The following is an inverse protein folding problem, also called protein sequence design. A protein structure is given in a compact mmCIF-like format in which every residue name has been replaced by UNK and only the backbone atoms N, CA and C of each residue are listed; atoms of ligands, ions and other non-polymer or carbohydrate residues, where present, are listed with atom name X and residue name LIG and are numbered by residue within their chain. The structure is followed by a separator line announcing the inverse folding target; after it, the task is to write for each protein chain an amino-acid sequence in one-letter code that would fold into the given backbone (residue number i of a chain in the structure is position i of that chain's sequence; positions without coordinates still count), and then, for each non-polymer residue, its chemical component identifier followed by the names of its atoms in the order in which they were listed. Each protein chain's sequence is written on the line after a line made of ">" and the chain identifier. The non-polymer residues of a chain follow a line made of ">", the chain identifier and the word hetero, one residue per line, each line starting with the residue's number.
data_IF_678546296589
#
_entry.id   IF_678546296589
#
_cell.length_a   1.000
_cell.length_b   1.000
_cell.length_c   1.000
_cell.angle_alpha   90.00
_cell.angle_beta   90.00
_cell.angle_gamma   90.00
#
_symmetry.space_group_name_H-M   'P 1'
#
loop_
_entity.id
_entity.type
_entity.pdbx_description
1 polymer ?
#
# COMPACT_ATOMS: atom_id res chain seq x y z
N UNK A 1 -26.74 -46.25 -22.16
CA UNK A 1 -25.67 -45.55 -20.97
C UNK A 1 -24.28 -45.40 -21.41
N UNK A 2 -24.54 -43.71 -21.91
CA UNK A 2 -23.30 -43.27 -22.81
C UNK A 2 -22.54 -42.28 -21.25
N UNK A 3 -21.06 -42.66 -21.16
CA UNK A 3 -20.90 -41.82 -19.98
C UNK A 3 -20.49 -40.57 -20.71
N UNK A 4 -20.55 -39.79 -19.28
CA UNK A 4 -20.41 -38.17 -19.94
C UNK A 4 -18.95 -38.09 -18.97
N UNK A 5 -17.81 -38.03 -19.90
CA UNK A 5 -16.62 -37.57 -19.01
C UNK A 5 -16.39 -36.58 -18.42
N UNK A 6 -15.95 -36.76 -17.17
CA UNK A 6 -16.41 -35.23 -16.41
C UNK A 6 -15.09 -34.42 -16.82
N UNK A 7 -14.87 -33.20 -17.10
CA UNK A 7 -13.83 -32.52 -18.06
C UNK A 7 -13.91 -31.64 -16.36
N UNK A 8 -12.98 -32.09 -15.58
CA UNK A 8 -12.51 -31.09 -14.44
C UNK A 8 -11.30 -29.77 -14.75
N UNK A 9 -11.79 -28.80 -15.50
CA UNK A 9 -10.91 -27.71 -15.98
C UNK A 9 -10.39 -27.37 -14.87
N UNK A 10 -9.10 -27.65 -14.47
CA UNK A 10 -8.08 -27.19 -13.43
C UNK A 10 -7.49 -25.82 -14.28
N UNK A 11 -8.27 -24.86 -13.53
CA UNK A 11 -7.59 -23.57 -13.88
C UNK A 11 -6.83 -23.28 -12.93
N UNK A 12 -5.27 -23.79 -13.20
CA UNK A 12 -4.26 -23.26 -12.26
C UNK A 12 -4.26 -21.87 -12.34
N UNK A 13 -4.41 -21.30 -11.37
CA UNK A 13 -4.45 -19.74 -11.05
C UNK A 13 -3.16 -19.95 -10.59
N UNK A 14 -2.25 -19.80 -11.56
CA UNK A 14 -1.09 -18.99 -11.26
C UNK A 14 -1.03 -18.01 -10.46
N UNK A 15 -0.76 -18.07 -9.55
CA UNK A 15 -0.68 -16.70 -7.86
C UNK A 15 0.50 -16.49 -8.49
N UNK A 16 0.70 -15.34 -9.79
CA UNK A 16 1.71 -14.02 -9.85
C UNK A 16 1.85 -13.55 -9.23
N UNK A 17 2.51 -13.26 -7.91
CA UNK A 17 2.84 -12.87 -6.66
C UNK A 17 3.61 -11.46 -7.47
N UNK A 18 2.17 -10.13 -7.46
CA UNK A 18 2.19 -8.78 -7.89
C UNK A 18 2.94 -8.42 -6.57
N UNK A 19 4.30 -8.14 -7.04
CA UNK A 19 4.79 -6.78 -5.71
C UNK A 19 4.31 -6.21 -6.13
N UNK A 20 3.09 -5.71 -5.03
CA UNK A 20 2.58 -4.00 -5.26
C UNK A 20 3.30 -3.10 -4.78
N UNK A 21 3.30 -2.07 -6.03
CA UNK A 21 4.29 -0.84 -5.28
C UNK A 21 3.93 0.35 -5.08
N UNK A 22 3.76 1.10 -3.67
CA UNK A 22 3.53 1.95 -3.54
C UNK A 22 3.90 3.29 -3.44
N UNK A 23 3.45 4.58 -3.25
CA UNK A 23 4.23 5.79 -2.63
C UNK A 23 4.11 5.54 -1.42
N UNK A 24 5.86 5.95 -1.33
CA UNK A 24 6.16 5.94 0.66
C UNK A 24 6.34 7.00 0.76
N UNK A 25 5.96 8.26 1.78
CA UNK A 25 6.01 9.38 1.72
C UNK A 25 5.26 9.78 3.48
N UNK A 26 6.40 10.27 4.09
CA UNK A 26 6.20 10.79 5.88
C UNK A 26 5.78 12.25 5.79
N UNK A 27 5.39 12.46 6.46
CA UNK A 27 5.30 14.53 7.21
C UNK A 27 5.34 14.29 9.06
N UNK A 28 6.13 14.27 9.22
CA UNK A 28 6.30 14.30 10.68
C UNK A 28 5.91 15.91 11.08
N UNK A 29 5.13 16.38 12.20
CA UNK A 29 4.51 17.52 12.45
C UNK A 29 4.73 17.35 14.09
N UNK A 30 4.82 19.16 14.34
CA UNK A 30 4.81 18.73 16.18
C UNK A 30 5.93 17.47 16.94
N UNK A 31 6.41 17.85 16.53
CA UNK A 31 7.83 16.68 17.13
C UNK A 31 8.58 16.70 17.79
N UNK A 32 8.61 16.21 18.91
CA UNK A 32 10.05 16.33 20.18
C UNK A 32 10.98 15.12 19.94
N UNK A 33 12.11 15.69 19.39
CA UNK A 33 13.16 14.72 19.16
C UNK A 33 14.19 14.69 20.66
N UNK A 34 14.66 13.35 20.95
CA UNK A 34 15.74 13.00 21.60
C UNK A 34 16.88 13.38 21.09
N UNK A 35 17.29 14.42 20.64
CA UNK A 35 18.63 14.87 20.85
C UNK A 35 19.68 14.55 21.55
N UNK A 36 21.01 13.70 21.64
CA UNK A 36 21.53 13.03 22.50
C UNK A 36 21.77 14.27 23.70
N UNK A 37 21.47 15.24 23.92
CA UNK A 37 21.69 16.04 25.04
C UNK A 37 20.75 16.98 25.12
N UNK A 38 19.46 17.11 24.62
CA UNK A 38 18.14 18.37 24.68
C UNK A 38 17.06 17.86 24.19
N UNK A 39 16.01 17.83 25.06
CA UNK A 39 14.25 17.51 24.54
C UNK A 39 14.15 18.96 23.72
N UNK A 40 13.94 18.73 22.97
CA UNK A 40 13.83 19.84 22.25
C UNK A 40 12.19 19.96 21.23
N UNK A 41 11.20 20.66 21.14
CA UNK A 41 10.48 20.70 20.47
C UNK A 41 10.88 21.15 19.18
N UNK A 42 10.82 20.31 18.07
CA UNK A 42 10.63 21.12 16.38
C UNK A 42 9.41 21.05 16.20
N UNK A 43 9.03 22.18 16.27
CA UNK A 43 7.66 22.88 15.64
C UNK A 43 8.13 22.86 14.23
N UNK A 44 8.99 22.28 13.38
CA UNK A 44 9.34 22.17 11.83
C UNK A 44 8.91 20.96 11.23
N UNK A 45 7.94 21.29 10.85
CA UNK A 45 7.60 19.69 9.75
C UNK A 45 8.61 19.08 8.82
N UNK A 46 9.07 17.79 9.31
CA UNK A 46 10.11 16.72 8.52
C UNK A 46 9.62 16.02 7.62
N UNK A 47 9.80 16.08 6.25
CA UNK A 47 9.23 14.91 5.20
C UNK A 47 10.10 14.02 5.33
N UNK A 48 10.12 13.36 5.37
CA UNK A 48 10.48 11.36 5.19
C UNK A 48 9.60 10.90 3.39
N UNK A 49 10.68 11.11 2.57
CA UNK A 49 10.20 10.64 1.35
C UNK A 49 11.35 9.66 0.39
N UNK A 50 10.70 8.45 0.14
CA UNK A 50 11.43 7.44 -0.20
C UNK A 50 10.59 7.07 -1.87
N UNK A 51 10.14 7.89 -1.81
CA UNK A 51 9.46 8.01 -3.49
C UNK A 51 8.72 6.65 -3.53
N UNK A 52 8.40 5.82 -4.65
CA UNK A 52 7.72 4.94 -5.14
C UNK A 52 8.50 3.38 -4.41
N UNK A 53 8.20 2.71 -3.79
CA UNK A 53 8.70 1.52 -2.91
C UNK A 53 7.93 0.13 -2.98
N UNK A 54 8.67 -0.87 -4.07
CA UNK A 54 7.67 -2.16 -3.82
C UNK A 54 7.67 -2.96 -2.37
N UNK A 55 6.45 -2.97 -2.09
CA UNK A 55 6.00 -3.49 -0.99
C UNK A 55 6.81 -4.54 -0.81
N UNK A 56 7.34 -5.30 0.58
CA UNK A 56 6.90 -6.89 1.03
C UNK A 56 6.59 -7.66 0.83
N UNK A 57 5.98 -8.90 0.72
CA UNK A 57 5.06 -10.09 0.23
C UNK A 57 3.91 -10.07 1.29
N UNK A 58 4.32 -9.17 2.47
CA UNK A 58 2.81 -9.79 3.49
C UNK A 58 2.28 -8.60 3.54
N UNK A 59 2.28 -7.21 2.84
CA UNK A 59 1.55 -6.13 2.51
C UNK A 59 1.64 -5.83 1.46
N UNK A 60 0.15 -5.93 1.20
CA UNK A 60 -0.85 -6.36 -0.12
C UNK A 60 -1.73 -5.12 -0.22
N UNK A 61 -1.52 -3.73 0.44
CA UNK A 61 -2.27 -2.75 0.14
C UNK A 61 -1.14 -0.94 0.01
N UNK A 62 -1.77 -0.18 -0.59
CA UNK A 62 -1.52 0.86 -0.41
C UNK A 62 -1.85 1.59 0.25
N UNK A 63 -1.33 2.25 1.29
CA UNK A 63 -2.20 3.15 2.59
C UNK A 63 -1.58 4.45 2.79
N UNK A 64 -2.91 5.26 2.48
CA UNK A 64 -2.92 6.94 2.83
C UNK A 64 -3.42 6.83 4.12
N UNK A 65 -2.65 7.23 4.96
CA UNK A 65 -3.62 7.22 6.81
C UNK A 65 -3.42 8.68 6.96
N UNK A 66 -4.29 9.45 7.82
CA UNK A 66 -4.12 10.22 8.21
C UNK A 66 -3.25 10.81 9.76
N UNK A 67 -2.82 12.32 9.86
CA UNK A 67 -2.43 12.37 10.86
C UNK A 67 -2.63 11.62 12.04
N UNK A 68 -1.56 10.79 13.02
CA UNK A 68 -1.89 10.02 14.49
C UNK A 68 -0.45 10.39 14.62
N UNK A 69 -0.72 9.80 16.15
CA UNK A 69 0.39 9.63 16.96
C UNK A 69 1.61 8.76 16.22
N UNK A 70 2.90 9.46 16.21
CA UNK A 70 4.27 8.26 15.76
C UNK A 70 4.11 7.45 16.67
N UNK A 71 4.42 6.84 17.65
CA UNK A 71 3.63 5.60 18.45
C UNK A 71 2.72 4.83 18.28
N UNK A 72 2.07 5.18 17.51
CA UNK A 72 0.51 4.57 17.03
C UNK A 72 1.19 3.91 15.48
N UNK A 73 1.73 4.74 14.52
CA UNK A 73 2.22 4.68 13.23
C UNK A 73 3.32 4.07 13.92
N UNK A 74 3.82 3.74 14.57
CA UNK A 74 4.99 2.28 14.89
C UNK A 74 4.41 1.26 14.75
N UNK A 75 3.15 1.54 15.27
CA UNK A 75 2.73 0.01 15.17
C UNK A 75 1.89 -0.44 14.34
N UNK A 76 2.22 0.04 13.15
CA UNK A 76 1.47 -0.29 11.60
C UNK A 76 2.41 -1.29 11.05
N UNK A 77 2.03 -2.69 10.76
CA UNK A 77 2.99 -3.61 9.75
C UNK A 77 4.17 -2.75 8.49
N UNK A 78 3.13 -1.52 7.91
CA UNK A 78 3.36 -1.22 6.67
C UNK A 78 4.52 -0.09 7.02
N UNK A 79 4.75 0.47 8.23
CA UNK A 79 5.73 1.08 9.25
C UNK A 79 6.85 0.61 9.48
N UNK A 80 6.28 -0.90 10.34
CA UNK A 80 7.64 -1.51 10.93
C UNK A 80 8.31 -2.52 10.24
N UNK A 81 7.98 -3.17 8.97
CA UNK A 81 8.61 -3.57 7.95
C UNK A 81 9.35 -2.97 7.13
N UNK A 82 9.19 -1.72 6.93
CA UNK A 82 10.03 -0.52 5.87
C UNK A 82 11.37 -0.17 6.94
N UNK A 83 12.24 -0.57 6.90
CA UNK A 83 13.37 -0.09 7.67
C UNK A 83 14.30 1.26 7.44
N UNK A 84 13.45 1.88 6.25
CA UNK A 84 13.94 3.13 5.72
C UNK A 84 13.33 4.36 6.20
N UNK A 85 11.92 4.08 6.22
CA UNK A 85 10.82 4.54 6.50
C UNK A 85 10.74 4.52 8.42
N UNK A 86 11.14 3.85 9.08
CA UNK A 86 10.94 3.12 10.34
C UNK A 86 12.33 4.15 11.10
N UNK A 87 13.17 4.00 10.60
CA UNK A 87 14.66 4.50 10.80
C UNK A 87 14.81 5.93 11.59
N UNK A 88 14.26 7.02 10.17
CA UNK A 88 14.09 8.65 10.57
C UNK A 88 12.87 8.64 11.64
N UNK A 89 11.91 7.43 11.65
CA UNK A 89 11.04 7.86 12.78
C UNK A 89 11.72 7.86 14.38
N UNK A 90 12.44 6.94 14.24
CA UNK A 90 13.27 6.43 15.90
C UNK A 90 13.67 8.00 16.57
N UNK A 91 13.91 9.12 15.67
CA UNK A 91 14.87 10.23 16.15
C UNK A 91 13.93 10.94 17.23
N UNK A 92 12.42 10.88 16.75
CA UNK A 92 11.25 10.76 17.88
C UNK A 92 10.98 10.60 18.98
N UNK A 93 10.85 11.33 19.73
CA UNK A 93 9.98 10.57 20.92
C UNK A 93 8.60 10.62 20.83
N UNK A 94 7.57 12.10 20.35
CA UNK A 94 6.50 12.27 20.21
C UNK A 94 6.15 13.09 19.07
N UNK A 95 4.94 13.11 18.53
CA UNK A 95 4.77 14.10 17.72
C UNK A 95 3.74 12.79 16.39
N UNK A 96 3.01 13.91 15.44
CA UNK A 96 2.17 13.02 14.47
C UNK A 96 2.69 13.05 13.04
N UNK A 97 2.64 12.08 12.81
CA UNK A 97 2.97 11.60 11.41
C UNK A 97 1.67 11.51 10.26
N UNK A 98 1.62 12.03 9.44
CA UNK A 98 0.76 11.39 8.14
C UNK A 98 1.76 11.02 6.77
N UNK A 99 0.78 10.40 5.52
CA UNK A 99 1.51 10.03 4.66
C UNK A 99 1.09 9.00 3.99
N UNK A 100 1.78 8.14 3.09
CA UNK A 100 1.59 6.88 1.95
C UNK A 100 2.43 5.69 2.73
N UNK A 101 2.41 4.80 2.66
CA UNK A 101 2.83 3.64 3.17
C UNK A 101 2.32 2.60 2.37
N UNK A 102 3.49 1.11 1.88
CA UNK A 102 2.79 -0.31 1.99
C UNK A 102 1.86 -0.43 3.27
N UNK A 103 1.05 -0.94 3.28
CA UNK A 103 0.08 -1.72 4.62
C UNK A 103 -0.58 -3.43 4.00
N UNK A 104 -0.97 -3.65 5.22
CA UNK A 104 -1.37 -5.25 5.32
C UNK A 104 -3.10 -4.48 5.64
N UNK A 105 -4.08 -5.31 4.88
CA UNK A 105 -5.55 -5.48 5.41
C UNK A 105 -5.47 -4.86 6.61
N UNK A 106 -5.18 -5.47 7.57
CA UNK A 106 -5.36 -5.72 8.80
C UNK A 106 -4.68 -3.91 9.35
N UNK A 107 -3.50 -3.32 8.44
CA UNK A 107 -3.49 -1.99 8.95
C UNK A 107 -4.49 -1.13 8.60
N UNK A 108 -5.29 -1.20 7.28
CA UNK A 108 -6.60 -0.53 7.17
C UNK A 108 -7.43 -0.43 7.90
N UNK A 109 -7.58 -1.82 8.29
CA UNK A 109 -8.85 -1.65 9.49
C UNK A 109 -8.18 -0.64 10.83
N UNK A 110 -7.69 -1.32 11.62
CA UNK A 110 -6.51 -0.31 12.49
C UNK A 110 -6.88 1.34 12.42
N UNK A 111 -6.65 1.92 11.35
CA UNK A 111 -6.80 3.04 11.10
C UNK A 111 -8.19 3.47 10.59
N UNK A 112 -9.15 2.40 10.35
CA UNK A 112 -10.26 3.10 9.69
C UNK A 112 -10.10 3.43 8.71
N UNK A 113 -9.40 3.12 7.75
CA UNK A 113 -9.23 3.57 6.05
C UNK A 113 -10.68 3.13 5.19
N UNK A 114 -10.89 3.70 4.52
CA UNK A 114 -12.01 3.86 3.47
C UNK A 114 -11.06 3.14 2.31
N UNK A 115 -12.10 2.20 1.27
CA UNK A 115 -11.36 1.13 0.31
C UNK A 115 -11.54 2.03 -0.93
N UNK A 116 -10.48 2.28 -1.73
CA UNK A 116 -10.96 3.02 -2.79
C UNK A 116 -10.07 2.89 -3.60
N UNK A 117 -9.75 2.83 -5.23
CA UNK A 117 -9.10 2.69 -6.16
C UNK A 117 -7.97 3.33 -6.65
N UNK A 118 -7.83 4.47 -5.77
CA UNK A 118 -7.16 5.69 -5.67
C UNK A 118 -7.41 6.36 -4.53
N UNK A 119 -6.04 6.83 -3.65
CA UNK A 119 -6.34 6.85 -2.37
C UNK A 119 -5.47 8.56 -3.00
N UNK A 120 -5.42 9.43 -3.26
CA UNK A 120 -4.41 10.08 -3.86
C UNK A 120 -5.03 11.83 -3.23
N UNK A 121 -6.36 12.15 -3.66
CA UNK A 121 -7.41 12.77 -3.44
C UNK A 121 -8.50 12.56 -1.81
N UNK A 122 -8.43 11.25 -1.28
CA UNK A 122 -8.95 11.13 -0.01
C UNK A 122 -8.56 11.97 1.21
N UNK A 123 -9.85 12.42 1.86
CA UNK A 123 -9.79 13.58 2.81
C UNK A 123 -9.10 12.96 4.28
N UNK A 124 -9.46 11.90 4.11
CA UNK A 124 -8.88 10.84 5.29
C UNK A 124 -8.16 9.46 5.07
N UNK A 125 -7.80 8.92 6.29
CA UNK A 125 -7.02 7.23 5.65
C UNK A 125 -7.90 6.47 4.53
N UNK A 126 -7.15 5.84 3.29
CA UNK A 126 -7.91 5.37 2.68
C UNK A 126 -6.74 4.10 2.18
N UNK A 127 -6.88 3.25 1.21
CA UNK A 127 -6.41 2.25 1.18
C UNK A 127 -6.59 1.44 -0.19
N UNK A 128 -6.11 1.19 -0.73
CA UNK A 128 -6.43 0.69 -2.72
C UNK A 128 -4.87 -0.53 -2.61
N UNK A 129 -5.43 -0.94 -3.83
CA UNK A 129 -4.40 -2.61 -3.99
C UNK A 129 -3.93 -2.44 -5.10
N UNK A 130 -4.34 -1.07 -5.94
CA UNK A 130 -3.29 -0.98 -7.35
C UNK A 130 -1.89 -0.02 -7.28
N UNK A 131 -1.20 -0.55 -8.07
CA UNK A 131 0.38 0.13 -8.21
C UNK A 131 0.11 1.44 -8.60
N UNK A 132 0.91 2.24 -7.87
CA UNK A 132 1.01 3.43 -7.45
C UNK A 132 -0.26 4.15 -7.41
N UNK A 133 -1.18 3.59 -6.34
CA UNK A 133 -2.60 3.93 -6.50
C UNK A 133 -2.44 5.09 -5.28
N UNK A 134 -1.29 5.63 -4.48
CA UNK A 134 -1.02 6.53 -3.87
C UNK A 134 -0.27 7.84 -4.74
N UNK A 135 0.12 7.91 -6.08
CA UNK A 135 1.11 8.80 -6.18
C UNK A 135 0.08 9.75 -7.44
N UNK A 136 0.42 11.17 -6.70
CA UNK A 136 -0.20 12.37 -8.16
C UNK A 136 0.62 12.10 -9.42
N UNK A 137 0.06 11.25 -10.06
CA UNK A 137 0.86 11.32 -11.14
C UNK A 137 1.00 9.66 -11.97
N UNK A 138 0.92 9.41 -13.20
CA UNK A 138 0.28 9.48 -14.44
C UNK A 138 -0.33 7.82 -13.85
N UNK A 139 -1.78 7.68 -13.89
CA UNK A 139 -2.42 6.29 -13.87
C UNK A 139 -2.24 5.83 -15.83
N UNK A 140 -1.02 5.51 -16.07
CA UNK A 140 -1.31 4.29 -16.93
C UNK A 140 -1.61 3.13 -16.73
N UNK A 141 -3.40 3.64 -17.20
CA UNK A 141 -4.09 2.10 -16.39
C UNK A 141 -3.68 0.75 -17.49
N UNK A 142 -2.46 -0.13 -16.86
CA UNK A 142 -2.81 -1.63 -16.86
C UNK A 142 -3.83 -1.95 -16.32
N UNK A 143 -4.77 -1.98 -17.17
CA UNK A 143 -6.26 -2.57 -17.34
C UNK A 143 -6.02 -3.46 -18.20
N UNK A 144 -5.22 -4.46 -17.80
CA UNK A 144 -5.04 -5.96 -18.74
C UNK A 144 -5.60 -7.14 -17.76
N UNK A 145 -7.01 -7.01 -17.39
CA UNK A 145 -7.47 -8.53 -16.97
C UNK A 145 -9.28 -8.62 -17.06
N UNK A 146 -9.12 -8.12 -18.58
CA UNK A 146 -10.88 -8.38 -19.15
C UNK A 146 -10.07 -8.44 -20.69
N UNK A 147 -9.45 -8.62 -21.02
CA UNK A 147 -9.15 -8.96 -22.95
C UNK A 147 -9.76 -10.03 -22.89
N UNK A 148 -11.26 -10.38 -23.29
CA UNK A 148 -11.51 -11.16 -24.31
C UNK A 148 -10.62 -12.85 -24.28
N UNK A 149 -11.57 -13.81 -23.63
CA UNK A 149 -11.35 -15.21 -24.56
C UNK A 149 -12.91 -15.45 -25.01
N UNK A 150 -13.15 -14.47 -26.29
CA UNK A 150 -13.93 -14.77 -26.98
C UNK A 150 -13.30 -14.75 -28.68
N UNK A 151 -13.88 -15.73 -29.47
CA UNK A 151 -13.14 -16.24 -30.99
C UNK A 151 -11.55 -17.19 -30.47
N UNK A 152 -11.86 -18.61 -30.46
CA UNK A 152 -11.62 -19.54 -31.60
C UNK A 152 -12.16 -21.33 -30.78
N UNK A 153 -13.69 -21.24 -31.01
CA UNK A 153 -13.89 -22.50 -31.49
C UNK A 153 -15.13 -22.76 -32.22
N UNK A 154 -14.51 -21.98 -33.52
CA UNK A 154 -15.31 -22.11 -34.61
C UNK A 154 -14.67 -22.57 -35.92
N UNK A 155 -13.99 -23.59 -35.65
CA UNK A 155 -12.62 -24.36 -36.30
C UNK A 155 -12.61 -25.61 -35.86
N UNK A 156 -13.42 -26.45 -35.70
CA UNK A 156 -13.58 -27.40 -36.20
C UNK A 156 -14.87 -27.65 -37.34
N UNK A 157 -14.66 -27.34 -38.17
CA UNK A 157 -15.17 -27.70 -39.19
C UNK A 157 -14.94 -29.25 -39.59
N UNK A 158 -16.07 -30.19 -39.79
CA UNK A 158 -15.76 -31.16 -40.16
C UNK A 158 -15.85 -32.42 -39.58
#
# INVERSE_FOLDING_TARGET
>A
TTMLRSLVCFTALVAVAYCLTCSTIGTVSNAVSNAVNSTGVINSTQPINLGSVTCPTSLDRCMKFSPMNISDARNLDGVKLQINFTKPLSAYINGTISGFVCASQNDCLKVNASSSTSCVTATGSCCCTSDLCTTKGVMNHFSIGSFALLLVSVALSR
#
